data_IF_342241262112
#
_entry.id   IF_342241262112
#
_cell.length_a   1.000
_cell.length_b   1.000
_cell.length_c   1.000
_cell.angle_alpha   90.00
_cell.angle_beta   90.00
_cell.angle_gamma   90.00
#
_symmetry.space_group_name_H-M   'P 1'
#
loop_
_entity.id
_entity.type
_entity.pdbx_description
1 polymer ?
#
# COMPACT_ATOMS: atom_id res chain seq x y z
N UNK A 1 17.18 -6.68 -4.76
CA UNK A 1 15.98 -5.93 -4.10
C UNK A 1 15.13 -6.45 -4.72
N UNK A 2 13.91 -6.91 -3.57
CA UNK A 2 12.94 -6.82 -4.23
C UNK A 2 11.69 -5.62 -4.14
N UNK A 3 11.16 -5.45 -4.69
CA UNK A 3 10.21 -4.39 -5.09
C UNK A 3 9.08 -5.03 -4.43
N UNK A 4 8.37 -4.46 -3.35
CA UNK A 4 7.36 -5.16 -2.22
C UNK A 4 6.14 -3.74 -2.26
N UNK A 5 5.10 -4.16 -3.29
CA UNK A 5 4.17 -3.08 -2.45
C UNK A 5 2.83 -3.66 -0.91
N UNK A 6 2.72 -2.47 -0.28
CA UNK A 6 2.02 -2.63 0.64
C UNK A 6 0.72 -2.15 0.57
N UNK A 7 -0.36 -3.03 0.69
CA UNK A 7 -1.86 -2.81 0.96
C UNK A 7 -1.88 -1.90 2.11
N UNK A 8 -3.06 -1.06 2.24
CA UNK A 8 -3.47 -0.30 3.18
C UNK A 8 -3.09 -0.81 4.51
N UNK A 9 -3.94 -1.96 4.65
CA UNK A 9 -3.60 -3.01 5.72
C UNK A 9 -2.47 -3.30 6.36
N UNK A 10 -1.50 -3.33 5.19
CA UNK A 10 0.21 -3.78 6.00
C UNK A 10 0.25 -2.85 6.00
N UNK A 11 0.43 -1.46 5.58
CA UNK A 11 0.77 -0.08 5.89
C UNK A 11 0.23 0.28 7.38
N UNK A 12 -0.90 0.06 7.97
CA UNK A 12 -1.87 0.44 9.13
C UNK A 12 -0.93 -0.42 10.21
N UNK A 13 -0.31 -1.87 9.55
CA UNK A 13 0.22 -2.43 10.36
C UNK A 13 1.83 -2.39 11.14
N UNK A 14 2.20 -1.62 9.79
CA UNK A 14 3.55 -1.22 9.92
C UNK A 14 3.27 0.27 11.14
N UNK A 15 1.96 1.55 10.82
CA UNK A 15 2.27 2.00 11.80
C UNK A 15 2.07 1.43 13.12
N UNK A 16 1.43 0.23 13.50
CA UNK A 16 0.91 0.23 14.58
C UNK A 16 1.92 -0.39 15.94
N UNK A 17 3.28 -0.88 14.16
CA UNK A 17 4.35 -1.64 15.12
C UNK A 17 3.36 -3.37 15.66
N UNK A 18 2.58 -3.73 14.99
CA UNK A 18 1.82 -5.13 14.99
C UNK A 18 2.75 -6.06 14.37
N UNK A 19 3.78 -5.95 14.01
CA UNK A 19 4.94 -7.09 13.63
C UNK A 19 6.31 -7.13 13.18
N UNK A 20 7.11 -5.93 14.36
CA UNK A 20 8.54 -5.57 14.33
C UNK A 20 9.06 -6.60 13.71
N UNK A 21 8.74 -8.20 14.06
CA UNK A 21 9.93 -8.93 13.29
C UNK A 21 10.19 -9.16 11.81
N UNK A 22 8.63 -9.07 11.16
CA UNK A 22 8.50 -9.06 9.65
C UNK A 22 9.61 -7.67 9.13
N UNK A 23 8.90 -6.60 9.48
CA UNK A 23 9.41 -5.25 9.35
C UNK A 23 10.95 -4.90 8.86
N UNK A 24 11.71 -5.96 10.14
CA UNK A 24 12.88 -5.96 10.38
C UNK A 24 13.68 -6.88 8.90
N UNK A 25 13.43 -7.35 8.35
CA UNK A 25 13.38 -7.97 7.27
C UNK A 25 13.29 -7.27 5.53
N UNK A 26 12.15 -6.70 6.20
CA UNK A 26 11.65 -5.69 4.83
C UNK A 26 12.06 -4.46 4.60
N UNK A 27 13.14 -4.01 5.63
CA UNK A 27 14.30 -2.89 5.75
C UNK A 27 14.72 -2.62 4.57
N UNK A 28 15.26 -3.77 4.42
CA UNK A 28 16.13 -3.97 2.96
C UNK A 28 15.92 -4.11 1.18
N UNK A 29 14.31 -4.11 1.44
CA UNK A 29 13.29 -3.92 0.00
C UNK A 29 12.76 -2.52 0.04
N UNK A 30 12.47 -2.28 -1.09
CA UNK A 30 11.84 -1.33 -1.75
C UNK A 30 10.66 -1.33 -1.64
N UNK A 31 9.78 -0.83 -0.63
CA UNK A 31 8.74 -0.79 -0.40
C UNK A 31 7.46 0.27 -0.62
N UNK A 32 6.80 0.08 -1.17
CA UNK A 32 6.07 0.91 -2.31
C UNK A 32 4.90 0.93 -1.68
N UNK A 33 3.92 1.74 -1.72
CA UNK A 33 2.45 1.71 -2.05
C UNK A 33 1.92 2.63 -2.40
N UNK A 34 0.29 3.33 -2.12
CA UNK A 34 -0.13 4.25 -3.63
C UNK A 34 -0.17 5.33 -2.69
N UNK A 35 -0.84 6.65 -3.71
CA UNK A 35 -1.06 7.97 -2.67
C UNK A 35 -2.58 7.88 -1.97
N UNK A 36 -3.23 6.98 -2.99
CA UNK A 36 -4.78 6.41 -1.89
C UNK A 36 -4.55 6.15 -1.04
N UNK A 37 -3.49 5.49 -0.27
CA UNK A 37 -3.12 4.23 1.33
C UNK A 37 -2.74 5.39 2.33
N UNK A 38 -2.13 6.57 1.65
CA UNK A 38 -2.31 7.40 2.81
C UNK A 38 -3.00 8.16 2.87
N UNK A 39 -3.93 8.79 1.96
CA UNK A 39 -5.08 9.38 2.41
C UNK A 39 -5.98 8.48 3.32
N UNK A 40 -5.94 7.00 3.09
CA UNK A 40 -7.26 6.54 4.07
C UNK A 40 -6.36 6.01 5.63
N UNK A 41 -5.26 6.00 5.46
CA UNK A 41 -4.30 6.16 6.74
C UNK A 41 -4.58 7.09 7.63
N UNK A 42 -4.49 8.35 6.84
CA UNK A 42 -4.92 9.84 8.08
C UNK A 42 -6.22 9.88 8.03
N UNK A 43 -7.37 9.15 7.34
CA UNK A 43 -8.51 9.00 7.52
C UNK A 43 -8.90 8.19 8.45
N UNK A 44 -8.72 6.57 8.60
CA UNK A 44 -9.11 5.91 9.37
C UNK A 44 -8.52 6.86 10.86
N UNK A 45 -6.59 6.78 10.80
CA UNK A 45 -6.23 6.90 12.34
C UNK A 45 -6.85 8.32 12.72
N UNK A 46 -7.63 9.63 12.13
CA UNK A 46 -8.05 10.34 11.84
C UNK A 46 -6.43 11.24 12.66
N UNK A 47 -5.65 11.49 12.11
CA UNK A 47 -4.65 12.05 12.01
C UNK A 47 -4.73 13.04 11.21
N UNK A 48 -4.45 14.65 11.80
CA UNK A 48 -4.25 15.85 11.70
C UNK A 48 -2.75 15.93 10.77
N UNK A 49 -2.33 17.21 9.62
CA UNK A 49 -1.40 16.94 9.06
C UNK A 49 -0.91 18.64 9.55
N UNK A 50 -0.06 18.92 9.92
CA UNK A 50 0.94 18.25 9.98
C UNK A 50 1.07 17.12 11.21
N UNK A 51 1.75 15.81 10.49
CA UNK A 51 2.25 14.43 11.84
C UNK A 51 3.49 14.08 11.12
N UNK A 52 4.31 14.32 12.85
CA UNK A 52 5.98 13.48 12.01
C UNK A 52 6.03 11.96 11.81
N UNK A 53 5.23 11.22 12.61
CA UNK A 53 5.70 10.00 11.86
C UNK A 53 4.81 9.45 10.71
N UNK A 54 4.01 9.92 9.99
CA UNK A 54 3.71 10.19 8.66
C UNK A 54 4.53 10.88 7.76
N UNK A 55 5.44 12.26 7.97
CA UNK A 55 6.41 12.72 7.29
C UNK A 55 7.55 11.77 7.21
N UNK A 56 7.86 10.56 8.42
CA UNK A 56 9.01 9.86 8.70
C UNK A 56 8.88 8.55 7.87
N UNK A 57 7.14 8.16 7.43
CA UNK A 57 7.16 7.28 6.67
C UNK A 57 6.67 7.25 5.53
N UNK A 58 6.94 8.61 5.00
CA UNK A 58 6.56 8.97 3.18
C UNK A 58 7.80 9.12 3.37
N UNK A 59 9.03 9.38 3.51
CA UNK A 59 10.07 9.98 3.38
C UNK A 59 10.85 8.10 3.34
N UNK A 60 10.89 7.39 3.40
CA UNK A 60 10.86 5.84 4.16
C UNK A 60 9.77 4.95 2.66
N UNK A 61 8.86 5.27 2.10
CA UNK A 61 8.14 4.46 1.45
C UNK A 61 8.19 5.12 -0.16
N UNK A 62 8.13 4.58 -1.22
CA UNK A 62 7.89 5.24 -2.54
C UNK A 62 6.70 5.40 -2.76
N UNK A 63 6.03 6.18 -2.76
CA UNK A 63 4.53 6.69 -3.64
C UNK A 63 4.26 6.45 -4.60
N UNK A 64 3.32 5.83 -5.05
CA UNK A 64 2.61 5.26 -6.58
C UNK A 64 1.49 6.75 -6.88
N UNK A 65 1.81 7.21 -7.85
CA UNK A 65 0.83 8.10 -8.40
C UNK A 65 -0.56 7.78 -8.86
N UNK A 66 -1.66 7.39 -8.43
CA UNK A 66 -3.33 7.24 -8.64
C UNK A 66 -3.30 7.88 -10.66
N UNK A 67 -2.88 7.33 -11.37
CA UNK A 67 -2.68 7.51 -12.53
C UNK A 67 -4.40 7.43 -13.12
N UNK A 68 -4.96 8.29 -13.78
CA UNK A 68 -6.65 7.83 -14.83
C UNK A 68 -5.97 6.62 -15.71
N UNK A 69 -5.28 6.14 -15.83
CA UNK A 69 -5.20 4.79 -16.18
C UNK A 69 -5.52 3.58 -15.62
N UNK A 70 -4.60 4.08 -13.96
CA UNK A 70 -5.01 3.20 -12.88
C UNK A 70 -6.85 3.35 -12.82
N UNK A 71 -6.74 4.34 -12.63
CA UNK A 71 -8.72 4.17 -12.05
C UNK A 71 -9.42 3.63 -12.85
N UNK A 72 -9.19 4.11 -14.21
CA UNK A 72 -10.00 3.16 -15.56
C UNK A 72 -9.74 1.60 -15.26
N UNK A 73 -8.68 0.84 -15.45
CA UNK A 73 -8.66 -0.29 -15.08
C UNK A 73 -9.00 -0.79 -13.82
N UNK A 74 -9.24 0.10 -12.56
CA UNK A 74 -9.83 -0.12 -11.44
C UNK A 74 -11.47 -0.54 -11.33
N UNK A 75 -12.20 0.19 -12.43
CA UNK A 75 -13.43 0.29 -12.45
C UNK A 75 -13.54 -0.76 -12.97
N UNK A 76 -12.65 -2.11 -13.70
CA UNK A 76 -13.17 -3.12 -14.81
C UNK A 76 -12.53 -4.35 -13.50
N UNK A 77 -11.81 -4.20 -12.67
CA UNK A 77 -10.49 -5.09 -11.70
C UNK A 77 -11.34 -6.57 -11.56
N UNK A 78 -10.45 -6.66 -10.83
CA UNK A 78 -10.97 -8.56 -10.90
C UNK A 78 -11.51 -8.65 -9.47
N UNK A 79 -11.77 -7.85 -8.51
CA UNK A 79 -12.73 -7.23 -7.31
C UNK A 79 -13.68 -6.32 -7.29
N UNK A 80 -14.91 -6.70 -6.69
CA UNK A 80 -15.67 -5.74 -6.35
C UNK A 80 -15.47 -4.82 -5.58
N UNK A 81 -14.20 -4.16 -4.97
CA UNK A 81 -13.57 -3.39 -4.25
C UNK A 81 -13.01 -2.25 -4.93
N UNK A 82 -13.51 -1.35 -5.08
CA UNK A 82 -12.37 -0.63 -5.72
C UNK A 82 -10.91 -0.31 -5.50
N UNK A 83 -11.03 0.05 -4.00
CA UNK A 83 -9.35 0.49 -3.30
C UNK A 83 -8.70 -0.74 -3.37
N UNK A 84 -9.15 -2.50 -3.61
CA UNK A 84 -8.43 -3.04 -3.74
C UNK A 84 -8.01 -3.20 -5.02
N UNK A 85 -8.53 -3.29 -6.27
CA UNK A 85 -8.60 -3.01 -7.40
C UNK A 85 -7.88 -1.81 -7.87
N UNK A 86 -7.78 -0.38 -7.20
CA UNK A 86 -6.60 0.77 -7.12
C UNK A 86 -5.16 -0.04 -6.76
N UNK A 87 -5.04 -0.48 -5.79
CA UNK A 87 -3.69 -0.94 -5.28
C UNK A 87 -3.36 -2.26 -5.96
N UNK A 88 -3.88 -3.08 -6.35
CA UNK A 88 -3.36 -4.14 -7.36
C UNK A 88 -2.81 -3.04 -8.96
N UNK A 89 -3.56 -2.36 -9.25
CA UNK A 89 -3.04 -1.71 -10.51
C UNK A 89 -2.05 -0.79 -10.05
N UNK A 90 -1.91 -0.63 -9.06
CA UNK A 90 -0.62 0.59 -8.76
C UNK A 90 0.84 -0.22 -8.75
N UNK A 91 0.47 -1.78 -7.67
CA UNK A 91 1.18 -2.71 -7.87
C UNK A 91 2.14 -2.85 -8.52
N UNK A 92 1.53 -3.44 -10.02
CA UNK A 92 1.76 -3.43 -11.50
C UNK A 92 1.83 -2.21 -12.25
N UNK A 93 2.17 -1.17 -11.86
CA UNK A 93 2.12 0.16 -12.75
C UNK A 93 3.60 0.87 -12.01
N UNK A 94 3.68 0.05 -10.88
CA UNK A 94 4.57 0.26 -9.92
C UNK A 94 6.32 -0.89 -10.43
N UNK A 95 5.90 -1.61 -11.12
CA UNK A 95 6.64 -2.98 -11.23
C UNK A 95 7.23 -3.74 -10.03
N UNK A 96 6.02 -3.59 -9.36
CA UNK A 96 6.11 -4.90 -7.88
C UNK A 96 6.22 -6.28 -8.04
N UNK A 97 7.21 -6.91 -7.84
CA UNK A 97 7.71 -8.43 -7.18
C UNK A 97 6.68 -8.61 -6.54
N UNK A 98 6.35 -8.28 -5.26
CA UNK A 98 4.81 -8.66 -4.00
C UNK A 98 4.20 -7.41 -4.20
N UNK A 99 3.19 -7.83 -3.75
CA UNK A 99 1.81 -7.69 -3.72
C UNK A 99 1.51 -8.43 -2.28
N UNK A 100 1.87 -7.35 -0.83
CA UNK A 100 1.57 -7.92 0.71
C UNK A 100 -0.08 -7.37 0.79
N UNK A 101 -0.57 -8.40 1.36
CA UNK A 101 -1.74 -7.73 1.91
C UNK A 101 -2.21 -8.84 3.18
N UNK A 102 -2.93 -9.13 4.08
CA UNK A 102 -3.52 -9.38 4.70
C UNK A 102 -4.94 -9.68 4.19
N UNK A 103 -4.98 -9.70 3.20
CA UNK A 103 -6.81 -10.11 2.63
C UNK A 103 -6.65 -11.24 2.12
N UNK A 104 -7.08 -12.17 3.04
CA UNK A 104 -7.33 -13.68 2.55
C UNK A 104 -7.67 -14.03 0.71
N UNK A 105 -9.03 -13.40 0.88
CA UNK A 105 -9.37 -13.43 -0.44
C UNK A 105 -8.70 -12.80 -1.41
N UNK A 106 -7.85 -11.36 -1.26
CA UNK A 106 -6.75 -11.14 -2.73
C UNK A 106 -5.58 -12.49 -2.58
N UNK A 107 -5.08 -12.81 -1.09
CA UNK A 107 -4.41 -14.29 -1.73
C UNK A 107 -4.84 -15.33 -2.21
N UNK A 108 -6.28 -15.58 -2.10
CA UNK A 108 -6.38 -16.68 -2.71
C UNK A 108 -7.05 -16.42 -4.16
N UNK A 109 -6.57 -15.25 -4.73
CA UNK A 109 -6.94 -15.01 -6.64
C UNK A 109 -6.03 -15.59 -7.44
N UNK A 110 -6.23 -16.22 -8.26
CA UNK A 110 -5.25 -17.66 -9.07
C UNK A 110 -4.45 -16.18 -10.29
#
# INVERSE_FOLDING_TARGET
>A
MASIFLDVNELISLIKDERNDIWGGLQKQRLVVSVLSWHIVCYLLKWKVPHDKLSDLYDSLVSVEMKRSVVKRAMEGPTDDFEDNVQLHCAVEAECDYFLTLDKKLLSMK
#
